data_IF_301560999452
#
_entry.id   IF_301560999452
#
_cell.length_a   1.000
_cell.length_b   1.000
_cell.length_c   1.000
_cell.angle_alpha   90.00
_cell.angle_beta   90.00
_cell.angle_gamma   90.00
#
_symmetry.space_group_name_H-M   'P 1'
#
loop_
_entity.id
_entity.type
_entity.pdbx_description
1 polymer ?
#
# COMPACT_ATOMS: atom_id res chain seq x y z
N UNK A 1 3.02 20.05 -1.88
CA UNK A 1 2.28 20.38 -0.93
C UNK A 1 1.18 21.89 -0.70
N UNK A 2 1.82 22.77 -0.06
CA UNK A 2 1.00 24.02 0.25
C UNK A 2 -0.46 24.00 -0.75
N UNK A 3 0.03 24.38 -2.13
CA UNK A 3 -1.02 24.63 -3.22
C UNK A 3 -2.16 23.79 -3.47
N UNK A 4 -1.95 22.35 -3.26
CA UNK A 4 -3.16 21.23 -2.99
C UNK A 4 -3.95 21.43 -1.83
N UNK A 5 -3.25 21.47 -0.45
CA UNK A 5 -4.00 21.67 0.20
C UNK A 5 -4.97 22.84 0.67
N UNK A 6 -4.40 23.82 -0.12
CA UNK A 6 -5.17 24.92 -0.33
C UNK A 6 -6.59 24.81 -1.20
N UNK A 7 -6.46 23.79 -2.33
CA UNK A 7 -7.62 23.50 -3.11
C UNK A 7 -8.11 22.14 -2.76
N UNK A 8 -7.77 21.76 -1.40
CA UNK A 8 -8.25 20.31 -0.71
C UNK A 8 -8.16 19.42 -1.38
N UNK A 9 -6.68 19.38 -2.04
CA UNK A 9 -6.61 18.00 -3.05
C UNK A 9 -6.11 16.89 -2.07
N UNK A 10 -6.58 16.04 -1.64
CA UNK A 10 -6.00 14.90 -1.12
C UNK A 10 -5.25 14.16 -2.07
N UNK A 11 -4.07 13.82 -1.53
CA UNK A 11 -3.12 12.33 -1.96
C UNK A 11 -3.63 10.56 -2.15
N UNK A 12 -3.30 10.37 -2.80
CA UNK A 12 -3.80 9.02 -3.14
C UNK A 12 -2.68 8.48 -1.84
N UNK A 13 -3.09 6.85 -1.41
CA UNK A 13 -2.27 6.19 -0.61
C UNK A 13 -0.29 6.02 -1.03
N UNK A 14 0.47 6.09 -0.08
CA UNK A 14 1.64 5.98 -0.90
C UNK A 14 2.26 4.88 -0.99
N UNK A 15 1.62 3.94 -0.40
CA UNK A 15 2.27 2.10 -0.70
C UNK A 15 1.08 1.56 -0.59
N UNK A 16 1.28 0.36 -1.05
CA UNK A 16 0.22 -1.00 -0.96
C UNK A 16 -0.01 -1.06 0.32
N UNK A 17 0.57 -1.21 1.06
CA UNK A 17 -0.34 -1.22 2.79
C UNK A 17 -1.26 0.05 2.89
N UNK A 18 -1.33 0.97 2.57
CA UNK A 18 -2.54 2.28 2.67
C UNK A 18 -3.37 1.95 1.45
N UNK A 19 -2.68 1.41 0.56
CA UNK A 19 -4.06 1.39 -0.55
C UNK A 19 -4.86 -0.07 -0.06
N UNK A 20 -4.80 -0.77 0.75
CA UNK A 20 -5.18 -1.71 1.30
C UNK A 20 -6.03 -1.38 1.83
N UNK A 21 -5.42 -0.51 3.43
CA UNK A 21 -6.11 0.06 4.59
C UNK A 21 -7.53 0.81 3.87
N UNK A 22 -7.24 1.84 2.56
CA UNK A 22 -8.55 2.54 2.35
C UNK A 22 -9.32 1.66 2.10
N UNK A 23 -8.63 0.43 1.05
CA UNK A 23 -9.78 -0.41 -0.04
C UNK A 23 -10.45 -1.43 1.01
N UNK A 24 -9.94 -1.66 2.44
CA UNK A 24 -10.79 -2.21 3.78
C UNK A 24 -11.91 -1.29 3.94
N UNK A 25 -11.83 0.19 4.41
CA UNK A 25 -13.03 0.92 4.48
C UNK A 25 -14.07 1.69 3.68
N UNK A 26 -13.51 0.70 2.34
CA UNK A 26 -14.67 1.56 1.26
C UNK A 26 -15.95 0.40 0.64
N UNK A 27 -16.68 0.64 1.62
CA UNK A 27 -17.99 -0.42 1.09
C UNK A 27 -18.43 -0.40 -0.27
N UNK A 28 -18.16 0.53 -1.20
CA UNK A 28 -18.96 0.78 -2.04
C UNK A 28 -18.00 -0.26 -3.23
N UNK A 29 -16.52 -0.16 -3.42
CA UNK A 29 -15.59 -0.74 -4.18
C UNK A 29 -15.74 -2.28 -3.36
N UNK A 30 -15.44 -2.41 -1.91
CA UNK A 30 -15.67 -3.94 -1.65
C UNK A 30 -17.35 -4.57 -2.27
N UNK A 31 -18.22 -3.41 -2.20
CA UNK A 31 -19.82 -4.15 -2.32
C UNK A 31 -19.70 -4.57 -4.29
N UNK A 32 -18.69 -3.93 -5.14
CA UNK A 32 -18.38 -4.35 -6.54
C UNK A 32 -17.55 -5.55 -7.02
N UNK A 33 -17.15 -5.72 -4.99
CA UNK A 33 -15.74 -7.11 -5.73
C UNK A 33 -16.58 -7.90 -5.80
N UNK A 34 -17.78 -7.69 -4.16
CA UNK A 34 -18.46 -9.35 -3.74
C UNK A 34 -17.44 -9.66 -2.75
N UNK A 35 -17.67 -9.83 -1.55
CA UNK A 35 -17.13 -10.10 0.06
C UNK A 35 -16.29 -11.65 0.06
N UNK A 36 -16.38 -12.31 -0.86
CA UNK A 36 -15.30 -13.23 -0.52
C UNK A 36 -14.11 -12.92 -1.53
N UNK A 37 -14.37 -12.53 -2.48
CA UNK A 37 -13.55 -11.58 -3.72
C UNK A 37 -12.66 -10.48 -2.67
N UNK A 38 -13.18 -8.95 -2.04
CA UNK A 38 -12.83 -8.50 -1.39
C UNK A 38 -11.88 -8.99 -0.25
N UNK A 39 -12.36 -9.71 0.83
CA UNK A 39 -11.69 -10.86 1.70
C UNK A 39 -10.28 -10.90 1.52
N UNK A 40 -10.23 -12.10 0.17
CA UNK A 40 -9.56 -12.82 -0.06
C UNK A 40 -8.37 -12.05 -1.35
N UNK A 41 -8.56 -10.56 -1.56
CA UNK A 41 -7.98 -9.77 -2.10
C UNK A 41 -6.91 -8.66 -1.23
N UNK A 42 -7.75 -8.66 -0.04
CA UNK A 42 -6.96 -7.88 0.97
C UNK A 42 -6.27 -8.63 1.86
N UNK A 43 -6.41 -9.86 2.14
CA UNK A 43 -6.05 -10.79 2.81
C UNK A 43 -4.38 -11.18 2.20
N UNK A 44 -4.57 -11.25 0.31
CA UNK A 44 -3.33 -11.73 -0.68
C UNK A 44 -2.49 -10.20 -0.16
N UNK A 45 -3.12 -9.26 -0.74
CA UNK A 45 -2.24 -8.03 -0.42
C UNK A 45 -1.43 -7.78 1.04
N UNK A 46 -2.25 -8.09 1.88
CA UNK A 46 -1.18 -7.50 3.23
C UNK A 46 -0.40 -8.36 3.35
N UNK A 47 -0.10 -9.89 2.93
CA UNK A 47 0.52 -10.87 2.68
C UNK A 47 2.22 -10.08 1.43
N UNK A 48 1.66 -9.74 0.51
CA UNK A 48 2.29 -9.41 -0.44
C UNK A 48 3.15 -8.10 0.32
N UNK A 49 2.40 -7.08 1.08
CA UNK A 49 3.33 -6.25 1.32
C UNK A 49 4.07 -6.33 2.64
N UNK A 50 3.54 -7.56 3.20
CA UNK A 50 4.65 -7.92 4.43
C UNK A 50 5.90 -8.28 3.80
N UNK A 51 5.92 -9.00 2.99
CA UNK A 51 7.03 -9.67 2.18
C UNK A 51 7.91 -8.68 1.52
N UNK A 52 7.44 -7.76 0.77
CA UNK A 52 8.00 -6.23 0.68
C UNK A 52 8.78 -5.99 1.39
N UNK A 53 8.27 -5.20 2.60
CA UNK A 53 9.17 -4.85 3.85
C UNK A 53 10.18 -5.57 4.65
N UNK A 54 10.05 -6.71 4.13
CA UNK A 54 10.99 -7.44 4.83
C UNK A 54 12.37 -7.86 3.93
N UNK A 55 11.76 -8.00 2.75
CA UNK A 55 12.77 -8.32 1.63
C UNK A 55 13.70 -7.17 1.66
N UNK A 56 15.29 -7.82 1.68
CA UNK A 56 16.44 -6.80 1.48
C UNK A 56 16.82 -6.57 0.34
N UNK A 57 16.30 -5.39 -0.31
CA UNK A 57 16.42 -5.24 -1.85
C UNK A 57 18.04 -5.19 -1.75
N UNK A 58 18.04 -5.30 -3.83
CA UNK A 58 19.67 -5.07 -3.67
C UNK A 58 20.06 -3.76 -3.97
N UNK A 59 19.19 -2.53 -4.28
CA UNK A 59 19.73 -1.40 -3.68
C UNK A 59 19.90 -1.32 -2.61
N UNK A 60 19.40 -1.96 -1.44
CA UNK A 60 20.04 -1.21 0.00
C UNK A 60 21.35 -2.41 -0.11
N UNK A 61 21.27 -3.54 -0.69
CA UNK A 61 22.81 -4.28 -0.61
C UNK A 61 24.35 -3.25 -0.86
N UNK A 62 23.97 -2.85 -2.24
CA UNK A 62 24.42 -1.78 -3.09
C UNK A 62 25.02 -0.65 -2.20
N UNK A 63 24.00 -0.07 -1.57
CA UNK A 63 24.34 1.27 -0.75
C UNK A 63 25.23 1.38 0.77
N UNK A 64 24.69 -0.14 1.27
CA UNK A 64 25.34 -0.24 2.33
C UNK A 64 25.92 -1.15 2.96
N UNK A 65 25.74 -1.93 1.96
CA UNK A 65 26.89 -3.13 2.56
C UNK A 65 28.16 -3.55 2.68
N UNK A 66 28.93 -2.34 1.99
CA UNK A 66 30.34 -2.32 1.62
C UNK A 66 30.61 -0.83 2.66
N UNK A 67 29.52 0.02 2.80
CA UNK A 67 29.32 1.27 3.43
C UNK A 67 29.55 1.10 4.65
N UNK A 68 29.39 0.20 5.37
CA UNK A 68 29.30 0.13 6.84
C UNK A 68 29.42 -1.45 6.83
#
# INVERSE_FOLDING_TARGET
EAKRQEYGIETLPENLGEAVDALENDEVVRGGLGEHVAEKFIEAKREEHTDYLVDVSQWELDRYLEKF
#
